data_IF_192366360027
#
_entry.id   IF_192366360027
#
_cell.length_a   1.000
_cell.length_b   1.000
_cell.length_c   1.000
_cell.angle_alpha   90.00
_cell.angle_beta   90.00
_cell.angle_gamma   90.00
#
_symmetry.space_group_name_H-M   'P 1'
#
loop_
_entity.id
_entity.type
_entity.pdbx_description
1 polymer ?
#
# COMPACT_ATOMS: atom_id res chain seq x y z
N UNK A 1 -9.44 -11.90 9.62
CA UNK A 1 -9.25 -12.82 9.42
C UNK A 1 -8.42 -13.99 10.52
N UNK A 2 -9.24 -15.11 10.88
CA UNK A 2 -8.62 -16.30 11.78
C UNK A 2 -7.89 -16.92 11.25
N UNK A 3 -6.27 -16.93 11.97
CA UNK A 3 -5.03 -17.73 11.39
C UNK A 3 -5.38 -19.05 10.62
N UNK A 4 -6.13 -19.62 11.27
CA UNK A 4 -6.55 -21.23 10.48
C UNK A 4 -7.13 -20.82 8.81
N UNK A 5 -7.28 -19.27 8.69
CA UNK A 5 -7.91 -19.83 6.84
C UNK A 5 -6.79 -18.80 6.48
N UNK A 6 -5.26 -18.84 7.14
CA UNK A 6 -4.10 -18.24 6.30
C UNK A 6 -3.41 -19.28 6.08
N UNK A 7 -3.07 -19.37 4.90
CA UNK A 7 -2.29 -20.31 4.40
C UNK A 7 -0.92 -19.96 4.27
N UNK A 8 0.48 -19.83 4.57
CA UNK A 8 1.60 -19.13 4.62
C UNK A 8 2.35 -20.22 3.18
N UNK A 9 2.80 -19.57 2.17
CA UNK A 9 3.76 -20.45 1.52
C UNK A 9 5.41 -19.41 1.43
N UNK A 10 6.26 -20.30 1.62
CA UNK A 10 7.48 -19.68 0.91
C UNK A 10 8.25 -20.36 0.03
N UNK A 11 9.70 -20.13 -0.51
CA UNK A 11 10.98 -21.05 -1.14
C UNK A 11 10.19 -22.92 -1.08
N UNK A 12 10.15 -23.00 -0.04
CA UNK A 12 10.25 -24.00 0.51
C UNK A 12 8.69 -24.50 0.22
N UNK A 13 7.51 -24.19 -0.35
CA UNK A 13 6.30 -24.52 -0.08
C UNK A 13 5.52 -23.93 1.21
N UNK A 14 4.50 -24.75 1.09
CA UNK A 14 3.55 -24.44 2.24
C UNK A 14 4.35 -24.97 3.60
N UNK A 15 3.91 -23.41 4.49
CA UNK A 15 4.48 -23.25 5.92
C UNK A 15 3.53 -24.65 6.88
N UNK A 16 3.93 -25.82 7.48
CA UNK A 16 3.05 -26.72 7.94
C UNK A 16 3.49 -27.21 9.23
N UNK A 17 2.39 -27.56 10.07
CA UNK A 17 3.30 -28.11 11.05
C UNK A 17 4.12 -29.13 11.27
N UNK A 18 5.02 -29.33 11.53
CA UNK A 18 6.71 -30.30 11.97
C UNK A 18 7.24 -29.91 10.55
N UNK A 19 7.52 -28.95 9.97
CA UNK A 19 7.99 -28.41 8.91
C UNK A 19 9.19 -28.20 9.45
N UNK A 20 10.46 -28.52 9.91
CA UNK A 20 12.10 -28.27 10.14
C UNK A 20 12.22 -27.00 9.20
N UNK A 21 12.52 -26.90 8.02
CA UNK A 21 13.05 -26.15 6.88
C UNK A 21 12.45 -24.59 7.11
N UNK A 22 13.55 -23.58 7.78
CA UNK A 22 13.51 -22.10 6.98
C UNK A 22 12.22 -21.64 8.02
N UNK A 23 12.40 -22.28 9.19
CA UNK A 23 11.08 -22.00 10.42
C UNK A 23 11.76 -21.04 11.26
N UNK A 24 10.79 -20.09 11.47
CA UNK A 24 11.10 -18.85 12.92
C UNK A 24 9.62 -19.12 13.55
N UNK A 25 9.38 -18.29 14.55
CA UNK A 25 8.64 -18.41 15.61
C UNK A 25 7.26 -17.37 15.00
N UNK A 26 7.84 -16.31 13.93
CA UNK A 26 6.46 -15.59 13.39
C UNK A 26 5.94 -16.68 11.91
N UNK A 27 6.44 -17.63 11.26
CA UNK A 27 6.02 -18.70 10.49
C UNK A 27 5.60 -19.83 11.15
N UNK A 28 5.82 -20.16 12.08
CA UNK A 28 5.61 -21.07 13.21
C UNK A 28 4.08 -20.58 13.68
N UNK A 29 3.52 -20.09 13.79
CA UNK A 29 2.45 -19.16 14.44
C UNK A 29 1.29 -19.37 12.89
N UNK A 30 1.68 -19.65 12.22
CA UNK A 30 1.06 -19.85 10.88
C UNK A 30 0.94 -21.45 10.05
N UNK A 31 1.67 -21.82 11.02
CA UNK A 31 1.93 -23.23 10.42
C UNK A 31 0.48 -24.18 10.29
N UNK A 32 -0.10 -24.69 9.68
CA UNK A 32 -1.18 -25.70 9.33
C UNK A 32 -1.38 -27.02 9.64
N UNK A 33 -2.06 -27.77 10.28
CA UNK A 33 -2.27 -29.20 10.10
C UNK A 33 -2.65 -29.31 8.83
N UNK A 34 -1.97 -30.02 7.87
CA UNK A 34 -2.01 -30.36 6.40
C UNK A 34 -0.89 -31.15 5.81
N UNK A 35 -1.26 -32.12 4.68
CA UNK A 35 -0.57 -32.68 3.73
C UNK A 35 -0.23 -32.32 2.77
N UNK A 36 -0.90 -31.09 2.39
CA UNK A 36 -0.80 -29.99 1.43
C UNK A 36 0.68 -29.53 1.36
N UNK A 37 1.76 -29.15 0.60
CA UNK A 37 3.32 -28.53 0.55
C UNK A 37 3.31 -27.27 -0.33
N UNK A 38 2.44 -27.43 -1.29
CA UNK A 38 2.92 -26.44 -2.24
C UNK A 38 1.73 -25.28 -2.26
N UNK A 39 1.93 -24.37 -3.05
CA UNK A 39 1.06 -22.89 -3.51
C UNK A 39 -0.73 -23.93 -4.13
N UNK A 40 0.07 -24.59 -5.33
CA UNK A 40 -0.70 -25.17 -6.22
C UNK A 40 -1.85 -26.11 -5.62
N UNK A 41 -1.39 -26.57 -4.38
CA UNK A 41 -2.61 -27.19 -3.63
C UNK A 41 -3.27 -26.30 -2.69
N UNK A 42 -2.91 -25.52 -1.81
CA UNK A 42 -3.57 -24.71 -1.23
C UNK A 42 -4.17 -23.64 -1.69
N UNK A 43 -4.52 -22.96 -2.81
CA UNK A 43 -4.56 -22.10 -3.86
C UNK A 43 -6.09 -22.57 -4.31
N UNK A 44 -6.43 -23.44 -3.94
CA UNK A 44 -7.62 -24.72 -4.63
C UNK A 44 -9.37 -23.46 -3.71
N UNK A 45 -9.83 -22.89 -4.00
CA UNK A 45 -11.15 -22.35 -3.36
C UNK A 45 -11.06 -20.78 -2.68
N UNK A 46 -9.84 -20.85 -2.53
CA UNK A 46 -9.07 -19.37 -1.87
C UNK A 46 -9.56 -17.79 -2.23
N UNK A 47 -9.94 -17.18 -1.36
CA UNK A 47 -10.60 -15.86 -1.94
C UNK A 47 -10.11 -14.82 -1.90
N UNK A 48 -8.95 -15.20 -1.39
CA UNK A 48 -7.33 -14.02 -1.22
C UNK A 48 -6.10 -14.47 -1.56
N UNK A 49 -5.20 -14.29 -2.11
CA UNK A 49 -3.81 -13.74 -2.73
C UNK A 49 -3.04 -12.93 -2.56
N UNK A 50 -2.08 -13.12 -1.28
CA UNK A 50 -1.40 -12.26 -1.41
C UNK A 50 0.40 -12.36 -1.34
N UNK A 51 1.04 -11.99 -2.45
CA UNK A 51 2.00 -11.92 -2.84
C UNK A 51 3.00 -10.97 -2.64
N UNK A 52 4.04 -11.48 -1.71
CA UNK A 52 5.20 -10.51 -1.38
C UNK A 52 6.47 -11.56 -1.48
N UNK A 53 6.26 -11.97 -2.04
CA UNK A 53 7.57 -12.93 -3.39
C UNK A 53 8.51 -12.60 -4.24
N UNK A 54 8.48 -13.23 -5.30
CA UNK A 54 8.39 -12.81 -6.54
C UNK A 54 8.19 -12.81 -7.51
N UNK A 55 8.56 -12.22 -8.75
CA UNK A 55 8.00 -12.65 -9.96
C UNK A 55 7.44 -13.73 -10.96
N UNK A 56 6.33 -13.76 -11.46
CA UNK A 56 5.35 -15.26 -11.99
C UNK A 56 5.15 -16.53 -11.34
N UNK A 57 4.80 -15.99 -9.64
CA UNK A 57 4.81 -16.98 -9.20
C UNK A 57 3.35 -17.58 -8.85
N UNK A 58 2.53 -16.72 -9.35
CA UNK A 58 0.79 -16.78 -9.12
C UNK A 58 0.59 -17.08 -11.29
N UNK A 59 0.50 -18.62 -11.22
CA UNK A 59 -0.48 -18.52 -12.91
C UNK A 59 -1.12 -18.45 -12.88
N UNK A 60 -1.78 -18.27 -14.20
CA UNK A 60 -3.22 -17.87 -14.66
C UNK A 60 -4.01 -19.37 -14.32
N UNK A 61 -3.04 -20.72 -14.00
CA UNK A 61 -4.19 -21.84 -14.27
C UNK A 61 -4.45 -22.04 -13.14
N UNK A 62 -3.56 -21.12 -11.14
CA UNK A 62 -4.07 -21.33 -10.52
C UNK A 62 -5.04 -20.12 -10.18
N UNK A 63 -5.25 -19.01 -10.69
CA UNK A 63 -6.00 -17.81 -10.24
C UNK A 63 -7.39 -18.69 -10.77
N UNK A 64 -7.73 -19.51 -11.47
CA UNK A 64 -8.63 -20.39 -12.12
C UNK A 64 -9.29 -21.07 -10.82
N UNK A 65 -8.54 -21.51 -10.33
CA UNK A 65 -8.74 -22.82 -8.88
C UNK A 65 -9.18 -21.82 -7.51
N UNK A 66 -8.92 -20.57 -7.85
CA UNK A 66 -9.76 -19.29 -6.70
C UNK A 66 -11.15 -19.32 -6.53
N UNK A 67 -11.89 -18.63 -5.83
CA UNK A 67 -13.22 -18.45 -5.85
C UNK A 67 -13.54 -17.54 -6.18
N UNK A 68 -14.89 -17.14 -7.27
CA UNK A 68 -15.50 -16.19 -7.72
C UNK A 68 -14.85 -14.94 -7.45
N UNK A 69 -14.85 -13.53 -8.18
CA UNK A 69 -14.52 -12.82 -7.43
C UNK A 69 -13.57 -12.60 -6.72
N UNK A 70 -11.81 -13.25 -6.68
CA UNK A 70 -10.49 -13.38 -6.26
C UNK A 70 -9.92 -12.14 -5.85
N UNK A 71 -9.34 -11.86 -4.37
CA UNK A 71 -8.82 -11.09 -4.26
C UNK A 71 -7.29 -10.86 -4.73
N UNK A 72 -6.40 -10.60 -5.39
CA UNK A 72 -4.69 -10.63 -5.90
C UNK A 72 -4.33 -9.23 -5.32
N UNK A 73 -3.29 -9.04 -4.67
CA UNK A 73 -2.71 -8.27 -4.19
C UNK A 73 -0.97 -8.71 -4.81
N UNK A 74 -0.62 -8.68 -5.69
CA UNK A 74 0.57 -9.09 -6.10
C UNK A 74 1.79 -7.97 -5.90
N UNK A 75 2.17 -7.86 -5.01
CA UNK A 75 2.75 -6.78 -4.51
C UNK A 75 4.58 -6.62 -4.56
N UNK A 76 4.96 -8.00 -5.66
CA UNK A 76 6.56 -7.99 -5.42
C UNK A 76 6.60 -6.78 -6.54
N UNK A 77 7.72 -6.61 -6.58
CA UNK A 77 8.69 -5.40 -7.30
C UNK A 77 10.12 -5.86 -7.92
N UNK A 78 10.21 -5.58 -8.93
CA UNK A 78 9.57 -4.38 -9.88
C UNK A 78 8.64 -5.14 -10.67
N UNK A 79 8.50 -6.42 -10.26
CA UNK A 79 7.18 -7.41 -11.54
C UNK A 79 6.43 -8.01 -10.56
N UNK A 80 5.46 -8.02 -10.80
CA UNK A 80 4.28 -8.47 -9.59
C UNK A 80 4.30 -10.56 -10.07
N UNK A 81 3.87 -10.61 -8.70
CA UNK A 81 3.78 -12.28 -8.90
C UNK A 81 2.57 -13.17 -9.93
N UNK A 82 2.18 -12.14 -10.73
CA UNK A 82 1.15 -12.00 -12.24
C UNK A 82 0.88 -10.65 -12.33
N UNK A 83 0.22 -10.47 -13.89
CA UNK A 83 0.31 -9.27 -14.35
C UNK A 83 -1.18 -8.97 -14.43
N UNK A 84 -1.35 -7.62 -13.98
CA UNK A 84 -3.04 -7.93 -14.17
C UNK A 84 -3.64 -8.27 -15.24
N UNK A 85 -3.58 -8.10 -16.56
CA UNK A 85 -3.70 -8.60 -17.51
C UNK A 85 -4.15 -9.79 -17.98
N UNK A 86 -2.93 -10.92 -17.22
CA UNK A 86 -3.10 -12.35 -17.38
C UNK A 86 -3.72 -13.11 -16.25
N UNK A 87 -4.19 -12.40 -15.20
CA UNK A 87 -5.20 -12.32 -13.92
C UNK A 87 -6.67 -12.20 -14.33
N UNK A 88 -7.08 -10.70 -15.24
CA UNK A 88 -7.82 -10.76 -16.05
C UNK A 88 -8.75 -11.49 -16.63
N UNK A 89 -8.04 -12.04 -17.78
CA UNK A 89 -8.08 -12.45 -18.59
C UNK A 89 -8.65 -14.27 -18.54
N UNK A 90 -8.13 -14.39 -17.22
CA UNK A 90 -8.88 -15.84 -16.47
C UNK A 90 -10.08 -16.10 -15.20
N UNK A 91 -10.00 -14.26 -14.86
CA UNK A 91 -11.10 -13.92 -13.62
C UNK A 91 -11.03 -12.61 -14.28
N UNK A 92 -12.26 -12.76 -15.11
CA UNK A 92 -12.43 -11.13 -15.24
C UNK A 92 -13.03 -10.08 -14.29
N UNK A 93 -13.44 -10.73 -13.23
CA UNK A 93 -14.51 -10.20 -11.91
C UNK A 93 -13.33 -10.18 -10.83
N UNK A 94 -11.79 -10.07 -11.15
CA UNK A 94 -10.83 -10.47 -9.66
C UNK A 94 -10.77 -8.85 -9.53
N UNK A 95 -10.20 -8.97 -7.89
CA UNK A 95 -10.10 -7.22 -7.56
C UNK A 95 -8.65 -7.23 -7.56
N UNK A 96 -7.75 -6.35 -8.27
CA UNK A 96 -6.72 -6.61 -8.39
C UNK A 96 -5.33 -5.16 -7.79
N UNK A 97 -4.78 -5.72 -7.05
CA UNK A 97 -3.40 -4.30 -6.35
C UNK A 97 -2.58 -4.82 -7.09
N UNK A 98 -1.65 -3.92 -7.07
CA UNK A 98 0.06 -4.15 -7.22
C UNK A 98 0.93 -2.94 -6.50
N UNK A 99 2.24 -3.06 -6.77
CA UNK A 99 2.99 -2.46 -6.15
C UNK A 99 3.38 -1.07 -7.48
N UNK A 100 2.92 -1.32 -8.84
CA UNK A 100 3.07 -0.39 -10.11
C UNK A 100 2.04 0.65 -9.58
N UNK A 101 2.88 2.13 -10.59
CA UNK A 101 2.26 2.96 -10.37
C UNK A 101 1.07 3.11 -12.05
N UNK A 102 1.22 2.13 -12.42
CA UNK A 102 0.60 1.95 -14.13
C UNK A 102 -0.24 1.24 -13.99
N UNK A 103 -1.00 0.65 -12.65
CA UNK A 103 -2.32 0.06 -12.74
C UNK A 103 -2.81 0.41 -11.88
N UNK A 104 -4.64 0.50 -11.57
CA UNK A 104 -5.07 0.48 -10.33
C UNK A 104 -4.76 0.05 -8.97
N UNK A 105 -5.12 0.44 -7.82
CA UNK A 105 -5.04 -0.15 -6.87
C UNK A 105 -3.09 0.04 -6.24
N UNK A 106 -2.45 0.73 -6.66
CA UNK A 106 -1.17 1.11 -6.77
C UNK A 106 -0.99 1.21 -4.76
N UNK A 107 -0.34 -0.34 -4.25
CA UNK A 107 -0.02 -0.23 -3.00
C UNK A 107 1.25 0.04 -3.31
N UNK A 108 1.54 1.29 -2.16
CA UNK A 108 2.68 1.64 -2.31
C UNK A 108 3.30 2.49 -0.33
N UNK A 109 4.49 1.73 -0.27
CA UNK A 109 4.80 2.49 1.39
C UNK A 109 4.59 3.54 1.50
N UNK A 110 4.60 4.56 0.89
CA UNK A 110 4.16 6.35 0.90
C UNK A 110 2.98 6.58 1.42
N UNK A 111 2.21 6.01 1.42
CA UNK A 111 0.81 6.03 1.80
C UNK A 111 0.81 6.16 3.62
N UNK A 112 2.13 5.33 3.94
CA UNK A 112 2.22 4.76 5.31
C UNK A 112 3.23 5.95 5.95
N UNK A 113 4.72 5.51 5.25
CA UNK A 113 5.52 5.73 5.97
C UNK A 113 6.03 6.86 6.16
N UNK A 114 5.46 8.31 5.21
CA UNK A 114 5.80 9.33 6.32
C UNK A 114 5.11 10.25 7.32
N UNK A 115 3.83 9.63 7.41
CA UNK A 115 2.45 9.69 8.13
C UNK A 115 2.55 9.10 9.55
N UNK A 116 3.37 8.41 9.51
CA UNK A 116 3.10 7.09 10.54
C UNK A 116 4.34 7.99 11.65
N UNK A 117 5.36 8.19 10.90
CA UNK A 117 6.82 8.59 11.39
C UNK A 117 6.60 10.56 12.02
N UNK A 118 5.50 11.11 11.27
CA UNK A 118 5.42 12.19 11.15
C UNK A 118 4.51 12.33 12.37
N UNK A 119 3.06 11.66 12.85
CA UNK A 119 2.33 10.84 14.06
C UNK A 119 3.07 10.87 15.00
N UNK A 120 3.98 9.93 14.66
CA UNK A 120 4.85 9.65 16.12
C UNK A 120 6.10 11.05 16.63
N UNK A 121 6.49 11.47 16.06
CA UNK A 121 7.76 12.51 16.34
C UNK A 121 6.41 13.64 16.94
N UNK A 122 5.73 13.87 16.06
CA UNK A 122 4.88 15.06 16.37
C UNK A 122 4.69 15.22 18.14
N UNK A 123 4.18 14.05 19.05
CA UNK A 123 3.89 13.63 19.96
C UNK A 123 4.72 13.13 20.85
N UNK A 124 5.95 13.29 20.26
CA UNK A 124 7.69 12.54 21.05
C UNK A 124 7.22 11.04 21.55
N UNK A 125 6.29 10.23 20.62
CA UNK A 125 6.52 8.71 20.88
C UNK A 125 7.75 8.23 21.17
N UNK A 126 7.88 7.28 21.76
CA UNK A 126 9.22 6.39 22.40
C UNK A 126 9.32 5.30 21.67
N UNK A 127 8.03 4.42 20.84
CA UNK A 127 7.84 3.60 20.09
C UNK A 127 6.64 3.81 19.49
N UNK A 128 6.83 2.89 18.09
CA UNK A 128 5.45 2.80 17.23
C UNK A 128 4.92 1.28 17.45
N UNK A 129 3.69 1.39 18.43
CA UNK A 129 3.48 -0.04 18.62
C UNK A 129 2.21 -0.17 17.85
N UNK A 130 1.77 -0.96 18.14
CA UNK A 130 0.74 -2.00 17.74
C UNK A 130 -0.57 -0.81 16.90
N UNK A 131 -1.49 -0.57 18.05
CA UNK A 131 -2.30 0.57 18.19
C UNK A 131 -1.86 1.63 17.28
N UNK A 132 -0.53 2.31 17.22
CA UNK A 132 -0.38 3.36 16.14
C UNK A 132 -0.42 3.23 14.76
N UNK A 133 -0.06 1.04 14.57
CA UNK A 133 -0.10 0.50 13.40
C UNK A 133 -1.68 0.35 12.62
N UNK A 134 -2.24 -0.07 13.67
CA UNK A 134 -3.76 0.14 13.28
C UNK A 134 -4.86 1.22 13.45
N UNK A 135 -4.17 2.46 13.47
CA UNK A 135 -4.61 3.70 13.34
C UNK A 135 -4.38 4.17 12.33
N UNK A 136 -2.72 4.09 12.13
CA UNK A 136 -2.36 4.41 10.30
C UNK A 136 -3.39 3.77 9.18
N UNK A 137 -3.53 2.15 9.03
CA UNK A 137 -4.29 1.24 8.48
C UNK A 137 -5.75 1.70 8.45
N UNK A 138 -6.16 1.90 9.49
CA UNK A 138 -7.64 2.69 9.46
C UNK A 138 -7.96 3.89 9.08
N UNK A 139 -7.09 4.89 9.22
CA UNK A 139 -6.73 6.12 8.58
C UNK A 139 -6.53 6.46 7.11
N UNK A 140 -5.92 5.05 6.38
CA UNK A 140 -5.87 5.13 4.98
C UNK A 140 -7.15 4.13 4.53
N UNK A 141 -7.55 3.62 4.97
CA UNK A 141 -9.09 2.82 4.30
C UNK A 141 -9.99 3.13 4.49
N UNK A 142 -10.13 4.08 5.76
CA UNK A 142 -11.29 5.22 6.06
C UNK A 142 -11.50 6.29 4.72
N UNK A 143 -9.81 6.85 4.52
CA UNK A 143 -10.09 7.77 3.58
C UNK A 143 -9.89 7.38 1.79
N UNK A 144 -10.07 6.31 1.69
CA UNK A 144 -10.03 5.82 0.18
C UNK A 144 -11.40 5.91 0.13
N UNK A 145 -12.66 5.17 1.43
CA UNK A 145 -14.49 5.01 1.23
C UNK A 145 -14.71 6.94 1.48
N UNK A 146 -13.89 7.66 1.98
CA UNK A 146 -14.54 9.24 1.81
C UNK A 146 -14.90 9.70 0.43
N UNK A 147 -15.41 10.54 0.39
CA UNK A 147 -15.98 11.45 -0.54
C UNK A 147 -14.43 12.22 -0.98
N UNK A 148 -13.96 11.91 -2.27
CA UNK A 148 -12.59 12.90 -3.23
C UNK A 148 -13.05 14.00 -2.72
N UNK A 149 -12.12 14.85 -2.39
CA UNK A 149 -12.02 16.17 -2.15
C UNK A 149 -12.25 16.90 -3.97
N UNK A 150 -11.94 18.27 -3.80
CA UNK A 150 -11.35 19.08 -5.28
C UNK A 150 -9.79 18.92 -5.31
N UNK A 151 -9.14 18.98 -4.51
CA UNK A 151 -7.96 18.92 -4.27
C UNK A 151 -7.20 17.55 -5.15
N UNK A 152 -7.81 16.17 -4.06
CA UNK A 152 -7.54 15.06 -4.35
C UNK A 152 -7.74 15.09 -6.08
N UNK A 153 -8.87 15.16 -6.22
CA UNK A 153 -9.73 15.17 -7.73
C UNK A 153 -8.71 16.26 -8.74
N UNK A 154 -8.42 17.02 -8.64
CA UNK A 154 -7.19 17.86 -9.54
C UNK A 154 -5.73 17.74 -9.84
N UNK A 155 -5.31 16.40 -8.25
CA UNK A 155 -4.18 16.39 -8.48
C UNK A 155 -4.07 14.96 -9.74
N UNK A 156 -5.53 14.20 -9.54
CA UNK A 156 -5.48 13.14 -10.56
C UNK A 156 -6.78 13.40 -11.66
N UNK A 157 -6.02 14.53 -12.62
CA UNK A 157 -6.85 14.24 -13.89
C UNK A 157 -7.65 13.53 -14.37
N UNK A 158 -8.95 13.08 -14.70
CA UNK A 158 -9.72 12.16 -16.06
C UNK A 158 -9.75 10.84 -15.15
N UNK A 159 -9.20 10.41 -13.78
CA UNK A 159 -9.69 9.00 -12.96
C UNK A 159 -11.06 9.41 -12.42
N UNK A 160 -11.96 8.25 -12.23
CA UNK A 160 -12.80 8.63 -11.31
C UNK A 160 -12.27 8.10 -9.94
N UNK A 161 -12.08 8.59 -8.63
CA UNK A 161 -11.49 8.27 -7.34
C UNK A 161 -13.26 8.34 -6.46
N UNK A 162 -13.18 6.78 -6.94
CA UNK A 162 -15.03 6.10 -6.08
C UNK A 162 -14.04 5.17 -5.46
N UNK A 163 -14.75 4.76 -4.15
CA UNK A 163 -14.39 3.15 -3.65
C UNK A 163 -15.23 2.01 -4.23
N UNK A 164 -14.12 1.13 -4.68
CA UNK A 164 -14.87 0.10 -5.51
C UNK A 164 -13.58 -1.10 -6.14
N UNK A 165 -13.86 -1.57 -7.22
CA UNK A 165 -12.88 -2.56 -7.63
C UNK A 165 -11.55 -1.88 -7.94
N UNK A 166 -11.50 -0.87 -8.81
CA UNK A 166 -10.29 0.07 -9.30
C UNK A 166 -9.68 1.11 -8.30
N UNK A 167 -10.42 1.20 -7.08
CA UNK A 167 -10.17 2.18 -5.91
C UNK A 167 -10.41 1.98 -4.54
N UNK A 168 -9.90 1.30 -4.24
CA UNK A 168 -9.53 0.26 -2.85
C UNK A 168 -8.88 1.43 -1.82
N UNK A 169 -7.20 2.05 -2.35
CA UNK A 169 -7.00 2.89 -1.84
C UNK A 169 -6.78 3.79 -2.34
N UNK A 170 -6.53 4.87 -1.45
CA UNK A 170 -5.84 6.19 -1.54
C UNK A 170 -4.33 6.27 -3.24
N UNK A 171 -4.67 6.99 -3.82
CA UNK A 171 -3.51 7.32 -4.18
C UNK A 171 -2.32 7.92 -3.55
N UNK A 172 -0.96 7.87 -4.24
CA UNK A 172 0.46 8.11 -3.48
C UNK A 172 0.26 9.50 -2.90
N UNK A 173 -0.25 10.60 -3.64
CA UNK A 173 -0.15 11.99 -3.54
C UNK A 173 -1.68 12.86 -3.07
N UNK A 174 -2.10 11.36 -2.40
CA UNK A 174 -3.73 12.52 -1.78
C UNK A 174 -3.25 13.25 -0.66
N UNK A 175 -3.56 14.72 -0.89
CA UNK A 175 -2.88 15.44 0.16
C UNK A 175 -3.18 15.43 1.67
N UNK A 176 -5.01 14.44 1.78
CA UNK A 176 -5.16 14.21 2.95
C UNK A 176 -4.53 12.88 3.55
N UNK A 177 -3.89 12.66 2.92
CA UNK A 177 -3.31 11.80 4.11
C UNK A 177 -2.39 12.08 5.20
N UNK A 178 -1.31 13.03 5.32
CA UNK A 178 -0.42 13.82 5.89
C UNK A 178 -1.78 14.15 7.08
N UNK A 179 -3.21 14.92 7.15
CA UNK A 179 -3.84 14.94 7.94
C UNK A 179 -4.67 13.76 8.74
N UNK A 180 -4.90 12.47 7.83
CA UNK A 180 -5.52 11.84 8.19
C UNK A 180 -4.83 11.09 8.84
N UNK A 181 -3.68 10.77 8.29
CA UNK A 181 -3.45 9.44 8.53
C UNK A 181 -2.18 9.67 10.06
N UNK A 182 -1.43 11.54 10.09
CA UNK A 182 -0.62 11.77 11.05
C UNK A 182 -1.59 11.68 12.62
N UNK A 183 -2.42 12.48 12.07
CA UNK A 183 -3.57 12.44 13.67
C UNK A 183 -4.32 11.47 14.09
N UNK A 184 -4.13 10.05 13.51
CA UNK A 184 -4.62 9.30 13.77
C UNK A 184 -3.55 8.60 14.84
N UNK A 185 -2.30 8.34 14.18
CA UNK A 185 -1.23 7.85 15.14
C UNK A 185 -0.83 8.62 16.14
N UNK A 186 -1.23 9.93 15.83
CA UNK A 186 -0.19 10.97 17.11
C UNK A 186 -1.51 10.54 18.32
N UNK A 187 -2.90 10.90 17.65
CA UNK A 187 -3.78 10.31 18.87
C UNK A 187 -3.35 8.84 19.53
N UNK A 188 -3.79 7.70 18.62
CA UNK A 188 -3.31 6.10 19.23
C UNK A 188 -2.09 6.28 19.92
N UNK A 189 -0.84 7.08 19.80
CA UNK A 189 0.16 7.21 20.39
C UNK A 189 -0.51 7.44 21.84
N UNK A 190 -0.89 8.71 22.01
CA UNK A 190 -1.62 9.27 23.27
C UNK A 190 -2.27 8.43 23.76
N UNK A 191 -3.13 7.88 23.53
CA UNK A 191 -3.89 6.84 24.12
C UNK A 191 -3.20 5.90 24.85
N UNK A 192 -2.56 4.98 23.48
CA UNK A 192 -1.69 3.61 24.46
C UNK A 192 -0.46 4.26 25.29
N UNK A 193 -0.55 5.22 25.63
CA UNK A 193 0.38 5.98 27.22
C UNK A 193 2.09 5.90 26.26
N UNK A 194 2.98 6.27 25.39
CA UNK A 194 3.91 6.26 24.89
C UNK A 194 4.69 7.76 24.14
N UNK A 195 3.34 8.54 24.31
CA UNK A 195 3.21 10.01 23.74
C UNK A 195 4.45 10.47 25.13
N UNK A 196 5.13 11.36 24.82
CA UNK A 196 5.92 12.24 26.46
C UNK A 196 5.51 13.59 25.89
N UNK A 197 5.09 14.12 24.61
CA UNK A 197 4.79 15.83 24.53
C UNK A 197 2.91 15.26 23.80
N UNK A 198 1.88 15.55 24.39
CA UNK A 198 0.67 15.29 24.12
C UNK A 198 0.16 16.51 23.57
N UNK A 199 -0.69 16.33 22.40
CA UNK A 199 -1.03 17.18 21.32
C UNK A 199 -2.76 17.33 22.02
N UNK A 200 -2.54 18.78 22.97
CA UNK A 200 -3.95 19.19 23.45
C UNK A 200 -5.23 19.24 22.98
N UNK A 201 -4.58 19.93 21.35
CA UNK A 201 -6.32 20.08 20.65
C UNK A 201 -5.72 19.26 18.77
N UNK A 202 -6.30 18.33 18.75
CA UNK A 202 -5.89 17.24 17.85
C UNK A 202 -6.17 18.20 16.57
N UNK A 203 -7.65 18.52 16.56
CA UNK A 203 -8.29 19.28 15.64
C UNK A 203 -7.11 21.06 14.68
N UNK A 204 -6.61 21.71 15.88
CA UNK A 204 -6.05 22.52 15.42
C UNK A 204 -4.84 21.98 14.98
N UNK A 205 -4.22 20.70 15.66
CA UNK A 205 -3.08 20.13 14.92
C UNK A 205 -3.27 19.56 13.50
N UNK A 206 -4.53 18.84 13.14
CA UNK A 206 -5.05 18.25 11.88
C UNK A 206 -5.06 19.82 10.98
N UNK A 207 -5.60 20.66 11.25
CA UNK A 207 -5.68 21.83 10.52
C UNK A 207 -4.72 22.46 10.07
N UNK A 208 -3.16 22.30 10.82
CA UNK A 208 -1.51 22.93 10.47
C UNK A 208 -1.23 21.92 9.60
N UNK A 209 -1.72 20.52 10.00
CA UNK A 209 -0.88 19.32 8.95
C UNK A 209 -1.60 19.84 7.88
N UNK A 210 -2.82 20.35 7.04
CA UNK A 210 -3.81 20.50 6.07
C UNK A 210 -2.78 21.59 5.09
N UNK A 211 -2.38 22.61 6.24
CA UNK A 211 -2.01 23.56 5.70
C UNK A 211 -0.53 23.40 5.35
N UNK A 212 0.32 22.72 5.47
CA UNK A 212 1.49 22.82 5.45
C UNK A 212 1.99 21.98 4.14
N UNK A 213 0.97 20.95 3.75
CA UNK A 213 0.91 20.78 2.30
C UNK A 213 0.34 22.00 1.29
N UNK A 214 -0.53 22.94 1.71
CA UNK A 214 -0.67 23.80 0.78
C UNK A 214 0.60 24.87 1.01
N UNK A 215 1.18 25.23 1.39
CA UNK A 215 2.57 25.98 1.58
C UNK A 215 3.52 25.37 0.89
N UNK A 216 3.74 23.85 0.89
CA UNK A 216 4.61 23.27 0.31
C UNK A 216 4.15 23.30 -1.15
N UNK A 217 3.17 23.46 -1.98
CA UNK A 217 2.76 23.42 -3.25
C UNK A 217 3.21 25.22 -3.34
N UNK A 218 2.24 25.65 -2.90
CA UNK A 218 2.62 27.49 -2.90
C UNK A 218 4.13 27.63 -3.08
N UNK A 219 5.12 27.18 -2.23
CA UNK A 219 6.45 27.20 -2.20
C UNK A 219 7.21 26.77 -3.46
N UNK A 220 6.91 25.74 -4.22
CA UNK A 220 7.48 24.58 -5.68
C UNK A 220 6.56 25.64 -6.34
N UNK A 221 5.89 26.03 -6.35
CA UNK A 221 4.92 26.74 -8.05
C UNK A 221 5.92 27.76 -8.67
N UNK A 222 6.86 28.56 -7.98
CA UNK A 222 7.64 29.11 -8.91
C UNK A 222 8.53 28.46 -9.22
N UNK A 223 9.02 27.37 -8.85
CA UNK A 223 10.19 26.21 -9.12
C UNK A 223 9.58 25.45 -10.52
N UNK A 224 8.30 25.11 -10.69
CA UNK A 224 7.58 24.18 -11.22
C UNK A 224 7.71 25.50 -12.50
N UNK A 225 7.17 26.81 -12.38
CA UNK A 225 6.86 27.74 -13.40
C UNK A 225 7.83 28.18 -14.41
N UNK A 226 9.09 28.46 -13.54
CA UNK A 226 10.83 28.56 -13.88
C UNK A 226 11.09 27.00 -14.53
N UNK A 227 10.44 26.07 -14.70
CA UNK A 227 11.10 25.01 -15.01
C UNK A 227 10.61 24.77 -16.30
N UNK A 228 9.32 25.00 -16.53
CA UNK A 228 8.42 24.71 -17.82
C UNK A 228 8.67 25.87 -18.29
N UNK A 229 9.10 27.49 -17.72
CA UNK A 229 9.31 28.22 -18.90
C UNK A 229 10.35 28.14 -19.84
N UNK A 230 12.01 27.48 -18.81
CA UNK A 230 13.45 26.82 -19.72
C UNK A 230 13.31 25.41 -20.43
N UNK A 231 13.26 25.31 -21.48
CA UNK A 231 13.80 24.11 -22.11
C UNK A 231 15.34 23.93 -21.47
N UNK A 232 15.79 22.98 -20.79
CA UNK A 232 16.55 22.60 -20.24
C UNK A 232 16.90 20.88 -20.49
N UNK A 233 18.51 20.69 -20.80
CA UNK A 233 18.59 19.42 -21.22
C UNK A 233 19.22 18.96 -20.09
N UNK A 234 18.47 17.57 -20.38
CA UNK A 234 18.48 16.73 -18.63
C UNK A 234 19.59 15.55 -19.29
N UNK A 235 20.46 14.53 -18.86
CA UNK A 235 21.23 13.53 -19.18
C UNK A 235 20.91 12.49 -17.89
N UNK A 236 20.09 11.11 -18.44
CA UNK A 236 19.94 10.30 -17.11
C UNK A 236 21.34 9.22 -17.77
N UNK A 237 21.93 8.97 -16.42
CA UNK A 237 23.12 7.64 -16.77
C UNK A 237 22.57 6.34 -16.80
N UNK A 238 21.18 6.37 -17.12
CA UNK A 238 20.67 4.74 -17.01
C UNK A 238 19.51 5.00 -18.05
N UNK A 239 19.94 5.71 -19.00
CA UNK A 239 18.95 6.20 -20.11
C UNK A 239 17.70 5.08 -20.76
N UNK A 240 18.71 3.72 -20.06
CA UNK A 240 17.70 2.04 -20.56
C UNK A 240 16.64 1.63 -19.82
N UNK A 241 17.14 2.26 -18.62
CA UNK A 241 15.95 1.76 -17.33
C UNK A 241 14.64 2.21 -17.64
N UNK A 242 13.36 1.15 -17.50
CA UNK A 242 12.39 1.74 -17.47
C UNK A 242 11.73 2.87 -17.16
N UNK A 243 11.98 2.48 -15.46
CA UNK A 243 11.67 3.74 -14.88
C UNK A 243 12.06 4.77 -15.00
N UNK A 244 13.22 5.20 -15.44
CA UNK A 244 13.93 6.47 -16.05
C UNK A 244 13.12 7.06 -17.56
N UNK A 245 12.85 6.43 -17.81
CA UNK A 245 12.26 6.95 -19.42
C UNK A 245 10.47 6.90 -18.90
N UNK A 246 10.03 6.24 -18.13
CA UNK A 246 8.69 6.79 -17.41
C UNK A 246 9.04 8.37 -16.92
N UNK A 247 9.90 8.37 -16.13
CA UNK A 247 9.79 9.43 -15.33
C UNK A 247 10.67 11.09 -16.25
N UNK A 248 11.06 10.39 -17.83
CA UNK A 248 11.40 11.58 -18.32
C UNK A 248 10.51 12.05 -19.27
N UNK A 249 9.42 10.75 -19.37
CA UNK A 249 7.81 11.27 -20.11
C UNK A 249 6.90 11.93 -18.98
N UNK A 250 6.36 11.66 -17.43
CA UNK A 250 6.14 12.62 -17.07
C UNK A 250 6.53 13.68 -16.75
#
# INVERSE_FOLDING_TARGET
>A
VKRSNIWLCDLHGLVYQGRDIDMNPQKAAFAQASEMRSLDEVIEGADMFLGLSGPNVLRPDLVKQMNAQPIIFALANPNPEIMPADALAVAPDAIIATGRSDFPNQVNNVLCFPFIFRGALDVGATEINDAMQVACIQGIAELARATTSAEAAAAYKGETLTFGPNYLIPKPFDPRLSSVVSSAVAEAAMQSGVATQPIKDIDAYRDALKQTVVKSAFLMRPVFEAASSSARRIVFSEGEDERVLRAAQA
#
